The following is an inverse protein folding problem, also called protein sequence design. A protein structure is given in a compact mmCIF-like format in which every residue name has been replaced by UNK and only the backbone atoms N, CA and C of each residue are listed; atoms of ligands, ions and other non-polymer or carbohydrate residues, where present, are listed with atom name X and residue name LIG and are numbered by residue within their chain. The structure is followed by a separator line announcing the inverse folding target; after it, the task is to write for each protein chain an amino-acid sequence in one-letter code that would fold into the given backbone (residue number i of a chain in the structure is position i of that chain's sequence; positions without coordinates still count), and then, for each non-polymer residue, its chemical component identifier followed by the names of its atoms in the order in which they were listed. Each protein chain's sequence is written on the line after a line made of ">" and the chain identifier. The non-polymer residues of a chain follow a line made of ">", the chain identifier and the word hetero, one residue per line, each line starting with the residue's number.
data_IF_080384845206
#
_entry.id   IF_080384845206
#
_cell.length_a   1.000
_cell.length_b   1.000
_cell.length_c   1.000
_cell.angle_alpha   90.00
_cell.angle_beta   90.00
_cell.angle_gamma   90.00
#
_symmetry.space_group_name_H-M   'P 1'
#
loop_
_entity.id
_entity.type
_entity.pdbx_description
1 polymer ?
#
# COMPACT_ATOMS: atom_id res chain seq x y z
N UNK A 1 -47.34 -10.35 -110.89
CA UNK A 1 -47.66 -9.63 -112.35
C UNK A 1 -49.15 -9.56 -112.53
N UNK A 2 -50.07 -10.87 -112.77
CA UNK A 2 -51.40 -10.81 -112.48
C UNK A 2 -52.43 -9.78 -111.61
N UNK A 3 -51.82 -9.62 -110.26
CA UNK A 3 -52.27 -8.45 -109.16
C UNK A 3 -52.49 -7.34 -109.59
N UNK A 4 -51.14 -6.63 -109.99
CA UNK A 4 -50.75 -5.44 -110.55
C UNK A 4 -51.88 -5.18 -111.86
N UNK A 5 -52.13 -6.04 -112.82
CA UNK A 5 -52.55 -5.97 -114.05
C UNK A 5 -53.84 -6.04 -114.25
N UNK A 6 -54.54 -7.07 -112.85
CA UNK A 6 -55.25 -6.17 -112.08
C UNK A 6 -56.04 -4.97 -112.03
N UNK A 7 -55.58 -4.88 -110.89
CA UNK A 7 -55.47 -3.68 -110.39
C UNK A 7 -55.61 -2.23 -112.00
N UNK A 8 -54.77 -2.39 -112.56
CA UNK A 8 -54.60 -1.15 -113.64
C UNK A 8 -55.98 -1.54 -114.65
N UNK A 9 -56.55 -2.24 -114.43
CA UNK A 9 -58.13 -2.72 -114.87
C UNK A 9 -59.30 -2.44 -114.90
N UNK A 10 -59.48 -2.67 -113.02
CA UNK A 10 -60.25 -1.82 -112.35
C UNK A 10 -59.92 -0.75 -112.49
N UNK A 11 -58.80 0.11 -112.15
CA UNK A 11 -58.80 1.52 -112.12
C UNK A 11 -59.13 2.34 -113.42
N UNK A 12 -59.01 1.68 -114.56
CA UNK A 12 -59.82 1.91 -116.24
C UNK A 12 -61.01 1.83 -116.32
N UNK A 13 -61.84 1.41 -115.28
CA UNK A 13 -63.14 0.48 -115.21
C UNK A 13 -63.85 -0.27 -116.26
N UNK A 14 -62.55 -0.87 -117.11
CA UNK A 14 -62.54 -2.22 -117.27
C UNK A 14 -63.43 -3.23 -116.90
N UNK A 15 -64.35 -3.42 -116.33
CA UNK A 15 -64.69 -4.70 -115.21
C UNK A 15 -64.94 -6.20 -115.70
N UNK A 16 -65.21 -6.17 -117.25
CA UNK A 16 -64.86 -7.59 -117.93
C UNK A 16 -63.71 -8.21 -118.46
N UNK A 17 -62.59 -7.36 -118.91
CA UNK A 17 -61.34 -7.45 -118.95
C UNK A 17 -60.52 -7.76 -117.72
N UNK A 18 -60.77 -7.12 -115.87
CA UNK A 18 -60.45 -7.25 -115.12
C UNK A 18 -60.98 -8.79 -114.28
N UNK A 19 -62.14 -8.73 -114.86
CA UNK A 19 -62.67 -10.25 -114.02
C UNK A 19 -61.87 -11.52 -114.71
N UNK A 20 -61.67 -11.38 -116.29
CA UNK A 20 -61.39 -12.51 -117.17
C UNK A 20 -59.86 -12.62 -116.58
N UNK A 21 -59.41 -11.51 -116.30
CA UNK A 21 -57.66 -11.55 -115.59
C UNK A 21 -57.26 -12.38 -114.59
N UNK A 22 -58.57 -12.52 -113.60
CA UNK A 22 -59.10 -12.72 -112.50
C UNK A 22 -59.03 -14.17 -112.80
N UNK A 23 -60.11 -14.76 -113.25
CA UNK A 23 -60.37 -15.86 -113.71
C UNK A 23 -59.47 -16.90 -114.36
N UNK A 24 -58.83 -16.13 -115.14
CA UNK A 24 -57.58 -17.05 -115.82
C UNK A 24 -56.65 -17.17 -114.74
N UNK A 25 -55.84 -16.15 -114.18
CA UNK A 25 -55.03 -16.45 -112.85
C UNK A 25 -56.04 -17.47 -111.63
N UNK A 26 -56.88 -17.48 -111.61
CA UNK A 26 -57.77 -18.12 -110.63
C UNK A 26 -57.92 -19.95 -111.21
N UNK A 27 -57.94 -19.68 -112.41
CA UNK A 27 -58.29 -21.58 -112.93
C UNK A 27 -56.89 -21.77 -113.58
N UNK A 28 -55.66 -21.02 -113.51
CA UNK A 28 -54.24 -21.64 -113.49
C UNK A 28 -54.01 -22.02 -112.40
N UNK A 29 -54.62 -21.48 -110.95
CA UNK A 29 -53.44 -21.50 -109.59
C UNK A 29 -54.52 -22.51 -109.06
N UNK A 30 -56.12 -22.65 -109.17
CA UNK A 30 -56.78 -23.24 -108.80
C UNK A 30 -57.39 -24.54 -108.92
N UNK A 31 -56.89 -24.72 -110.62
CA UNK A 31 -57.11 -25.98 -111.01
C UNK A 31 -59.07 -26.22 -111.48
N UNK A 32 -59.37 -24.90 -112.09
CA UNK A 32 -60.80 -24.94 -112.70
C UNK A 32 -61.27 -25.78 -113.47
N UNK A 33 -62.08 -26.16 -113.89
CA UNK A 33 -62.42 -27.48 -115.14
C UNK A 33 -62.71 -26.47 -116.21
N UNK A 34 -62.29 -26.77 -117.12
CA UNK A 34 -62.64 -26.02 -118.50
C UNK A 34 -64.11 -25.98 -119.12
N UNK A 35 -64.64 -24.94 -119.92
CA UNK A 35 -65.63 -24.66 -120.16
C UNK A 35 -66.78 -24.76 -118.47
N UNK A 36 -66.27 -24.27 -117.59
CA UNK A 36 -67.47 -24.47 -116.50
C UNK A 36 -67.81 -23.13 -115.59
N UNK A 37 -67.29 -22.02 -116.53
CA UNK A 37 -67.31 -20.54 -115.78
C UNK A 37 -67.43 -19.57 -117.58
N UNK A 38 -68.08 -18.55 -117.23
CA UNK A 38 -68.13 -17.61 -118.57
C UNK A 38 -68.43 -15.75 -117.59
N UNK A 39 -67.44 -15.25 -118.15
CA UNK A 39 -67.88 -13.73 -117.97
C UNK A 39 -68.81 -13.13 -118.95
N UNK A 40 -69.75 -12.71 -118.40
CA UNK A 40 -70.79 -11.44 -119.48
C UNK A 40 -70.33 -10.02 -119.05
N UNK A 41 -71.18 -9.43 -120.07
CA UNK A 41 -70.83 -7.83 -119.44
C UNK A 41 -71.07 -7.34 -118.71
N UNK A 42 -72.20 -7.77 -117.10
CA UNK A 42 -72.38 -7.40 -116.24
C UNK A 42 -72.32 -8.43 -114.82
N UNK A 43 -72.35 -9.54 -115.63
CA UNK A 43 -72.60 -11.31 -114.58
C UNK A 43 -71.43 -12.12 -114.84
N UNK A 44 -71.20 -12.72 -113.87
CA UNK A 44 -70.13 -14.22 -113.98
C UNK A 44 -70.89 -15.37 -113.87
N UNK A 45 -71.28 -15.99 -115.07
CA UNK A 45 -72.09 -17.46 -115.13
C UNK A 45 -70.82 -18.38 -114.32
N UNK A 46 -71.35 -19.47 -113.07
CA UNK A 46 -70.49 -20.15 -112.84
C UNK A 46 -71.19 -21.64 -112.67
N UNK A 47 -70.98 -22.65 -113.22
CA UNK A 47 -71.68 -23.91 -113.23
C UNK A 47 -71.01 -24.53 -111.61
N UNK A 48 -72.19 -25.33 -111.50
CA UNK A 48 -72.12 -25.78 -110.06
C UNK A 48 -70.67 -26.29 -109.62
N UNK A 49 -69.89 -27.32 -110.13
CA UNK A 49 -67.99 -27.52 -110.30
C UNK A 49 -67.49 -26.72 -109.91
N UNK A 50 -67.67 -25.33 -110.53
CA UNK A 50 -66.60 -24.16 -110.34
C UNK A 50 -67.03 -23.74 -108.95
N UNK A 51 -68.52 -23.48 -108.37
CA UNK A 51 -68.45 -22.65 -106.98
C UNK A 51 -68.55 -23.85 -106.16
N UNK A 52 -67.88 -25.14 -106.36
CA UNK A 52 -67.79 -26.10 -105.07
C UNK A 52 -66.22 -26.05 -104.98
N UNK A 53 -65.80 -25.89 -106.14
CA UNK A 53 -64.36 -26.06 -105.79
C UNK A 53 -63.72 -24.60 -105.03
N UNK A 54 -64.24 -23.47 -105.74
CA UNK A 54 -64.60 -22.00 -105.19
C UNK A 54 -64.95 -21.83 -103.42
N UNK A 55 -65.79 -22.59 -103.40
CA UNK A 55 -66.15 -22.70 -101.96
C UNK A 55 -65.16 -23.58 -101.19
N UNK A 56 -64.93 -24.25 -101.61
CA UNK A 56 -63.87 -25.32 -101.22
C UNK A 56 -62.50 -24.61 -100.64
N UNK A 57 -61.91 -24.03 -101.53
CA UNK A 57 -60.51 -23.43 -101.39
C UNK A 57 -60.97 -22.28 -100.39
N UNK A 58 -62.08 -21.83 -100.28
CA UNK A 58 -62.29 -20.43 -99.31
C UNK A 58 -62.11 -20.98 -97.86
N UNK A 59 -63.22 -21.91 -97.77
CA UNK A 59 -62.97 -23.00 -96.37
C UNK A 59 -61.66 -23.02 -95.87
N UNK A 60 -60.98 -23.94 -97.02
CA UNK A 60 -59.23 -23.92 -96.41
C UNK A 60 -58.79 -22.80 -96.18
N UNK A 61 -58.65 -21.41 -96.89
CA UNK A 61 -58.24 -20.39 -96.42
C UNK A 61 -58.74 -19.62 -95.61
N UNK A 62 -60.04 -19.70 -95.12
CA UNK A 62 -60.47 -19.66 -93.88
C UNK A 62 -59.77 -20.33 -92.53
N UNK A 63 -59.99 -21.56 -92.54
CA UNK A 63 -59.28 -22.67 -91.93
C UNK A 63 -57.72 -22.05 -91.42
N UNK A 64 -57.05 -22.09 -92.43
CA UNK A 64 -55.28 -21.72 -92.45
C UNK A 64 -55.26 -20.29 -91.65
N UNK A 65 -56.52 -19.21 -91.65
CA UNK A 65 -56.33 -17.66 -91.20
C UNK A 65 -56.33 -18.46 -89.77
N UNK A 66 -58.01 -18.98 -89.30
CA UNK A 66 -57.88 -19.67 -87.86
C UNK A 66 -56.62 -20.77 -87.23
N UNK A 67 -56.12 -21.10 -88.24
CA UNK A 67 -55.17 -21.69 -87.20
C UNK A 67 -53.52 -21.11 -86.85
N UNK A 68 -53.73 -19.71 -87.98
CA UNK A 68 -52.45 -18.84 -87.36
C UNK A 68 -52.76 -18.38 -86.68
N UNK A 69 -54.13 -18.07 -86.29
CA UNK A 69 -54.51 -16.90 -85.21
C UNK A 69 -54.57 -18.50 -83.75
N UNK A 70 -54.94 -19.33 -83.79
CA UNK A 70 -55.16 -20.39 -82.64
C UNK A 70 -53.49 -20.36 -82.60
N UNK A 71 -53.10 -21.08 -83.15
CA UNK A 71 -51.55 -21.31 -83.36
C UNK A 71 -50.48 -20.43 -82.24
N UNK A 72 -50.41 -18.66 -82.76
CA UNK A 72 -50.53 -17.91 -82.17
C UNK A 72 -51.18 -17.48 -81.12
N UNK A 73 -52.10 -17.21 -80.80
CA UNK A 73 -52.92 -17.08 -79.64
C UNK A 73 -52.47 -18.27 -78.02
N UNK A 74 -52.21 -19.87 -79.18
CA UNK A 74 -51.71 -20.74 -77.77
C UNK A 74 -50.26 -20.90 -77.41
N UNK A 75 -49.37 -20.63 -78.69
CA UNK A 75 -48.39 -19.86 -77.77
C UNK A 75 -47.78 -18.42 -77.47
N UNK A 76 -48.40 -17.58 -77.55
CA UNK A 76 -48.71 -16.43 -76.62
C UNK A 76 -49.07 -16.54 -75.11
N UNK A 77 -50.24 -17.83 -75.01
CA UNK A 77 -50.80 -18.06 -73.82
C UNK A 77 -49.55 -19.06 -72.76
N UNK A 78 -49.32 -19.61 -73.29
CA UNK A 78 -47.95 -20.60 -72.90
C UNK A 78 -46.91 -19.84 -72.55
N UNK A 79 -46.42 -18.70 -73.14
CA UNK A 79 -45.11 -18.16 -72.86
C UNK A 79 -45.55 -16.84 -71.85
N UNK A 80 -46.62 -16.53 -71.79
CA UNK A 80 -46.96 -15.92 -70.43
C UNK A 80 -47.11 -16.41 -69.39
N UNK A 81 -47.81 -17.86 -69.45
CA UNK A 81 -47.58 -18.89 -68.27
C UNK A 81 -46.05 -18.77 -67.99
N UNK A 82 -45.12 -19.18 -68.96
CA UNK A 82 -43.49 -19.36 -68.85
C UNK A 82 -43.17 -18.49 -68.22
N UNK A 83 -43.41 -16.94 -68.64
CA UNK A 83 -42.55 -15.64 -68.33
C UNK A 83 -42.75 -15.55 -66.87
N UNK A 84 -44.11 -16.16 -66.21
CA UNK A 84 -44.48 -15.53 -64.91
C UNK A 84 -44.14 -16.80 -64.08
N UNK A 85 -43.80 -17.95 -64.44
CA UNK A 85 -43.09 -18.86 -63.65
C UNK A 85 -41.84 -18.53 -63.29
N UNK A 86 -41.05 -18.41 -64.53
CA UNK A 86 -39.85 -18.08 -64.22
C UNK A 86 -39.51 -16.59 -63.77
N UNK A 87 -40.31 -15.78 -63.49
CA UNK A 87 -40.15 -14.53 -62.72
C UNK A 87 -40.45 -14.78 -61.02
N UNK A 88 -41.51 -15.68 -60.92
CA UNK A 88 -41.59 -16.19 -59.60
C UNK A 88 -40.22 -16.79 -58.64
N UNK A 89 -39.89 -17.57 -59.60
CA UNK A 89 -38.55 -18.44 -59.16
C UNK A 89 -37.57 -17.85 -59.40
N UNK A 90 -37.19 -16.83 -59.96
CA UNK A 90 -36.27 -15.55 -59.56
C UNK A 90 -36.40 -14.93 -58.51
N UNK A 91 -37.27 -14.08 -58.63
CA UNK A 91 -37.94 -13.80 -57.17
C UNK A 91 -37.75 -15.04 -55.81
N UNK A 92 -38.22 -16.04 -55.62
CA UNK A 92 -37.93 -16.81 -54.54
C UNK A 92 -36.41 -17.11 -54.98
N UNK A 93 -35.55 -17.48 -55.43
CA UNK A 93 -34.05 -17.71 -55.40
C UNK A 93 -33.52 -16.70 -54.96
N UNK A 94 -33.78 -15.23 -55.25
CA UNK A 94 -33.29 -13.92 -54.57
C UNK A 94 -33.60 -13.85 -53.06
N UNK A 95 -35.22 -14.45 -52.97
CA UNK A 95 -35.67 -14.21 -51.77
C UNK A 95 -34.39 -14.95 -50.89
N UNK A 96 -34.34 -16.61 -51.26
CA UNK A 96 -33.59 -17.24 -50.56
C UNK A 96 -32.12 -17.10 -50.29
N UNK A 97 -31.26 -16.39 -51.92
CA UNK A 97 -29.92 -16.00 -51.14
C UNK A 97 -30.07 -15.00 -50.21
N UNK A 98 -30.74 -13.92 -50.02
CA UNK A 98 -31.07 -12.26 -49.66
C UNK A 98 -31.25 -13.07 -47.93
N UNK A 99 -31.75 -13.99 -47.74
CA UNK A 99 -32.25 -15.00 -46.26
C UNK A 99 -30.64 -15.30 -45.61
N UNK A 100 -30.57 -16.24 -46.68
CA UNK A 100 -28.92 -17.06 -46.57
C UNK A 100 -27.82 -15.85 -46.19
N UNK A 101 -27.68 -14.70 -47.45
CA UNK A 101 -26.70 -13.63 -46.74
C UNK A 101 -26.82 -12.96 -45.03
N UNK A 102 -28.44 -12.96 -45.04
CA UNK A 102 -28.58 -11.79 -43.53
C UNK A 102 -28.13 -13.12 -42.57
N UNK A 103 -28.63 -14.28 -42.90
CA UNK A 103 -28.63 -15.06 -41.37
C UNK A 103 -26.68 -15.21 -41.07
N UNK A 104 -25.85 -15.34 -42.49
CA UNK A 104 -24.65 -15.22 -42.42
C UNK A 104 -24.07 -14.17 -41.59
N UNK A 105 -24.36 -13.29 -41.88
CA UNK A 105 -23.98 -11.14 -41.56
C UNK A 105 -24.35 -11.37 -40.10
N UNK A 106 -25.32 -11.86 -39.28
CA UNK A 106 -26.05 -12.19 -38.09
C UNK A 106 -25.19 -12.90 -37.64
N UNK A 107 -25.01 -14.12 -37.95
CA UNK A 107 -23.56 -15.02 -37.05
C UNK A 107 -22.67 -14.04 -36.90
N UNK A 108 -21.98 -13.49 -38.13
CA UNK A 108 -20.62 -12.84 -38.35
C UNK A 108 -20.27 -12.11 -37.24
N UNK A 109 -21.48 -10.96 -37.16
CA UNK A 109 -21.57 -10.03 -36.22
C UNK A 109 -21.62 -10.20 -35.01
N UNK A 110 -22.20 -11.48 -34.16
CA UNK A 110 -22.11 -12.20 -33.44
C UNK A 110 -20.83 -12.78 -32.61
N UNK A 111 -20.28 -13.14 -33.88
CA UNK A 111 -19.02 -13.78 -33.15
C UNK A 111 -17.87 -12.33 -32.87
N UNK A 112 -18.03 -11.76 -34.03
CA UNK A 112 -17.47 -10.21 -33.65
C UNK A 112 -17.66 -9.41 -32.61
N UNK A 113 -19.07 -9.48 -32.19
CA UNK A 113 -18.98 -8.96 -31.02
C UNK A 113 -18.67 -9.47 -29.63
N UNK A 114 -18.63 -11.04 -30.02
CA UNK A 114 -18.33 -12.24 -28.32
C UNK A 114 -16.67 -11.94 -28.50
N UNK A 115 -15.92 -11.87 -29.58
CA UNK A 115 -14.44 -11.17 -29.69
C UNK A 115 -13.87 -10.45 -29.15
N UNK A 116 -14.76 -9.36 -29.59
CA UNK A 116 -14.83 -7.90 -28.84
C UNK A 116 -15.20 -7.45 -27.09
N UNK A 117 -16.00 -8.11 -26.82
CA UNK A 117 -16.30 -8.42 -25.66
C UNK A 117 -14.90 -9.08 -25.05
N UNK A 118 -14.43 -10.46 -25.19
CA UNK A 118 -13.59 -11.20 -24.82
C UNK A 118 -12.53 -10.21 -24.74
N UNK A 119 -12.03 -9.43 -26.06
CA UNK A 119 -10.40 -9.19 -25.95
C UNK A 119 -10.73 -7.66 -24.57
N UNK A 120 -12.09 -7.16 -24.76
CA UNK A 120 -12.25 -6.13 -23.79
C UNK A 120 -11.78 -6.70 -22.21
N UNK A 121 -12.39 -7.58 -22.02
CA UNK A 121 -11.97 -8.66 -20.50
C UNK A 121 -10.90 -8.99 -20.17
N UNK A 122 -10.15 -9.37 -21.18
CA UNK A 122 -8.86 -9.89 -21.34
C UNK A 122 -7.71 -8.82 -20.95
N UNK A 123 -8.27 -7.90 -21.80
CA UNK A 123 -7.28 -6.54 -21.63
C UNK A 123 -7.77 -5.80 -19.94
N UNK A 124 -8.74 -5.77 -19.06
CA UNK A 124 -9.42 -5.60 -18.24
C UNK A 124 -8.07 -6.67 -17.08
N UNK A 125 -8.70 -7.77 -17.16
CA UNK A 125 -7.89 -8.64 -16.18
C UNK A 125 -6.43 -8.21 -16.05
N UNK A 126 -6.01 -8.20 -17.64
CA UNK A 126 -4.30 -7.90 -17.61
C UNK A 126 -4.09 -6.68 -16.74
N UNK A 127 -4.85 -5.58 -17.07
CA UNK A 127 -4.27 -3.83 -16.39
C UNK A 127 -4.52 -4.00 -14.94
N UNK A 128 -5.73 -4.85 -14.56
CA UNK A 128 -5.78 -5.34 -13.05
C UNK A 128 -4.95 -5.84 -12.47
N UNK A 129 -3.78 -7.27 -12.81
CA UNK A 129 -3.52 -7.80 -12.38
C UNK A 129 -2.02 -6.80 -12.51
N UNK A 130 -1.71 -6.12 -13.23
CA UNK A 130 -0.76 -4.84 -13.71
C UNK A 130 -0.51 -4.22 -11.87
N UNK A 131 -1.65 -3.37 -12.17
CA UNK A 131 -2.04 -2.37 -11.24
C UNK A 131 -1.83 -2.61 -9.67
N UNK A 132 -2.33 -4.17 -9.46
CA UNK A 132 -2.09 -4.93 -8.05
C UNK A 132 0.09 -4.79 -8.05
N UNK A 133 0.10 -5.49 -9.71
CA UNK A 133 1.68 -5.55 -8.96
C UNK A 133 2.67 -4.39 -8.74
N UNK A 134 2.33 -3.56 -10.09
CA UNK A 134 2.79 -2.28 -9.34
C UNK A 134 2.74 -1.44 -8.08
N UNK A 135 1.20 -1.59 -7.72
CA UNK A 135 1.44 -1.27 -6.19
C UNK A 135 2.02 -1.86 -4.90
N UNK A 136 2.15 -3.12 -4.79
CA UNK A 136 2.69 -4.12 -4.55
C UNK A 136 4.59 -3.75 -4.16
N UNK A 137 5.07 -3.22 -5.51
CA UNK A 137 6.13 -3.38 -5.83
C UNK A 137 6.87 -1.59 -5.23
N UNK A 138 5.59 -0.45 -5.99
CA UNK A 138 5.65 0.55 -5.18
C UNK A 138 5.61 0.74 -3.26
N UNK A 139 4.86 -0.08 -2.73
CA UNK A 139 4.64 -0.21 -1.45
C UNK A 139 6.42 -0.83 -0.88
N UNK A 140 6.94 -1.88 -1.41
CA UNK A 140 7.94 -2.52 -0.95
C UNK A 140 8.80 -1.49 -1.38
N UNK A 141 9.24 -0.41 -2.01
CA UNK A 141 10.27 0.26 -2.19
C UNK A 141 10.48 1.30 -1.54
N UNK A 142 8.92 2.16 -1.57
CA UNK A 142 8.96 3.25 -0.18
C UNK A 142 9.06 2.79 0.86
N UNK A 143 8.63 1.58 1.50
CA UNK A 143 8.95 0.66 3.06
C UNK A 143 10.63 0.94 2.62
N UNK A 144 11.30 0.07 2.03
CA UNK A 144 12.91 -0.08 1.68
C UNK A 144 13.55 0.87 1.85
N UNK A 145 12.97 2.17 1.30
CA UNK A 145 13.71 3.80 1.66
C UNK A 145 13.21 4.23 2.36
N UNK A 146 11.83 4.17 3.49
CA UNK A 146 12.27 4.53 4.76
C UNK A 146 12.63 3.60 5.84
N UNK A 147 12.83 2.36 5.79
CA UNK A 147 13.79 1.33 6.26
C UNK A 147 15.33 1.70 6.20
N UNK A 148 15.63 2.34 5.41
CA UNK A 148 17.24 2.73 4.74
C UNK A 148 17.69 4.04 5.43
N UNK A 149 16.68 5.11 5.52
CA UNK A 149 16.76 6.36 6.16
C UNK A 149 16.63 6.15 7.19
N UNK A 150 15.21 5.02 8.06
CA UNK A 150 15.72 5.66 9.87
C UNK A 150 16.83 4.17 10.15
N UNK A 151 17.26 3.59 9.31
CA UNK A 151 18.31 2.88 10.02
C UNK A 151 19.35 4.00 9.85
N UNK A 152 19.98 4.72 8.89
CA UNK A 152 20.54 5.84 8.95
C UNK A 152 20.71 6.59 9.92
N UNK A 153 19.73 7.43 10.13
CA UNK A 153 19.32 7.99 11.37
C UNK A 153 19.42 7.50 12.63
N UNK A 154 19.03 6.96 12.79
CA UNK A 154 19.11 6.13 14.37
C UNK A 154 20.70 5.58 14.79
N UNK A 155 21.57 4.90 13.80
CA UNK A 155 22.74 4.66 13.93
C UNK A 155 23.91 6.47 14.17
N UNK A 156 23.48 7.43 13.36
CA UNK A 156 24.14 8.50 13.51
C UNK A 156 22.98 9.44 15.05
N UNK A 157 22.05 9.43 15.23
CA UNK A 157 21.55 9.85 16.59
C UNK A 157 22.20 8.73 17.59
N UNK A 158 22.12 7.63 17.73
CA UNK A 158 23.00 6.56 18.54
C UNK A 158 24.76 7.37 18.98
N UNK A 159 24.59 7.27 17.76
CA UNK A 159 26.28 7.68 17.59
C UNK A 159 26.45 9.26 18.22
N UNK A 160 25.72 9.93 18.03
CA UNK A 160 25.74 11.31 18.33
C UNK A 160 25.83 11.37 20.16
N UNK A 161 24.64 10.79 20.33
CA UNK A 161 24.47 10.67 21.78
C UNK A 161 25.12 10.00 22.48
N UNK A 162 26.00 9.05 22.16
CA UNK A 162 26.83 8.48 22.67
C UNK A 162 28.70 9.28 22.91
N UNK A 163 28.42 10.23 21.82
CA UNK A 163 29.56 11.19 22.10
C UNK A 163 29.58 12.06 23.05
N UNK A 164 28.14 12.97 22.76
CA UNK A 164 27.84 14.08 24.23
C UNK A 164 27.88 13.39 25.25
N UNK A 165 27.22 12.18 25.30
CA UNK A 165 27.62 11.21 26.98
C UNK A 165 28.81 11.51 27.31
N UNK A 166 30.15 10.95 26.59
CA UNK A 166 31.31 10.80 26.44
C UNK A 166 32.13 11.90 27.00
N UNK A 167 31.32 13.40 26.88
CA UNK A 167 32.27 14.43 26.26
C UNK A 167 31.63 14.94 27.73
N UNK A 168 30.17 14.62 27.81
CA UNK A 168 29.71 15.60 29.23
C UNK A 168 30.47 14.80 30.34
N UNK A 169 30.65 13.71 30.60
CA UNK A 169 31.77 12.63 31.23
C UNK A 169 32.84 12.92 31.60
N UNK A 170 33.61 13.57 30.34
CA UNK A 170 35.14 14.31 30.34
C UNK A 170 35.05 15.35 31.13
N UNK A 171 34.16 15.79 30.89
CA UNK A 171 33.98 17.47 30.76
C UNK A 171 33.80 17.44 32.45
N UNK A 172 32.91 16.60 33.11
CA UNK A 172 32.63 16.81 34.63
C UNK A 172 33.74 16.28 35.20
N UNK A 173 34.62 15.38 35.07
CA UNK A 173 35.80 14.80 35.30
C UNK A 173 36.99 15.73 35.29
N UNK A 174 37.01 16.30 34.77
CA UNK A 174 38.02 17.39 34.35
C UNK A 174 37.56 18.50 34.83
N UNK A 175 36.43 19.08 35.38
CA UNK A 175 35.89 20.31 36.23
C UNK A 175 35.89 19.45 37.65
N UNK A 176 35.29 18.64 37.79
CA UNK A 176 36.53 17.99 39.59
C UNK A 176 37.34 17.76 39.95
N UNK A 177 38.36 17.15 39.25
CA UNK A 177 40.06 17.23 39.23
C UNK A 177 40.32 18.88 39.45
N UNK A 178 40.18 19.81 38.56
CA UNK A 178 40.60 20.63 38.31
C UNK A 178 40.05 21.64 39.87
N UNK A 179 38.94 21.55 40.28
CA UNK A 179 38.28 21.94 41.61
C UNK A 179 38.98 21.49 42.49
N UNK A 180 39.27 19.52 42.62
CA UNK A 180 39.68 19.11 43.84
C UNK A 180 41.73 19.75 43.91
N UNK A 181 42.30 19.84 42.85
CA UNK A 181 43.95 20.60 42.44
C UNK A 181 43.69 21.53 42.91
N UNK A 182 42.58 22.69 43.19
CA UNK A 182 42.25 24.19 44.29
C UNK A 182 42.45 23.84 45.43
N UNK A 183 41.39 23.00 45.29
CA UNK A 183 41.21 22.64 46.96
C UNK A 183 42.59 22.11 47.53
N UNK A 184 43.23 21.19 47.20
CA UNK A 184 44.43 20.57 47.59
C UNK A 184 45.19 21.81 47.52
N UNK A 185 45.71 22.70 46.75
CA UNK A 185 46.91 23.56 46.85
C UNK A 185 46.44 24.71 48.05
N UNK A 186 45.27 25.22 48.22
CA UNK A 186 44.00 25.90 49.13
C UNK A 186 44.32 25.69 50.57
N UNK A 187 44.38 24.30 50.83
CA UNK A 187 44.78 23.18 51.99
C UNK A 187 45.88 22.82 52.14
N UNK A 188 46.81 22.52 51.26
CA UNK A 188 48.53 22.73 51.82
C UNK A 188 48.84 24.45 52.03
N UNK A 189 48.47 25.42 51.23
CA UNK A 189 48.84 26.82 51.14
C UNK A 189 48.60 27.27 52.74
N UNK A 190 47.35 26.79 54.08
CA UNK A 190 46.73 27.37 54.75
C UNK A 190 47.40 26.16 56.18
N UNK A 191 47.82 25.11 55.81
CA UNK A 191 48.71 24.37 56.76
C UNK A 191 50.16 24.74 56.71
N UNK A 192 50.86 25.35 55.60
CA UNK A 192 51.72 25.58 55.87
C UNK A 192 51.90 27.22 56.57
N UNK A 193 50.81 28.38 56.32
CA UNK A 193 50.75 29.36 56.87
C UNK A 193 50.57 29.12 58.58
N UNK A 194 49.46 28.09 58.78
CA UNK A 194 49.33 27.56 60.12
C UNK A 194 50.74 27.26 60.90
N UNK A 195 51.75 26.45 60.41
CA UNK A 195 53.09 25.77 60.38
C UNK A 195 53.71 26.84 61.33
N UNK A 196 54.02 27.50 59.76
CA UNK A 196 54.62 28.99 60.21
C UNK A 196 54.52 30.23 60.82
N UNK A 197 53.06 30.08 61.55
CA UNK A 197 52.44 31.05 62.38
C UNK A 197 52.79 30.16 64.05
N UNK A 198 52.76 29.57 63.89
CA UNK A 198 52.94 28.30 65.07
C UNK A 198 54.29 28.74 65.38
N UNK A 199 55.33 28.40 64.80
CA UNK A 199 56.58 28.59 65.04
C UNK A 199 57.49 29.57 65.12
N UNK A 200 56.48 30.79 64.63
CA UNK A 200 57.07 32.27 64.58
C UNK A 200 56.43 32.38 66.28
N UNK A 201 55.25 31.93 66.64
CA UNK A 201 54.80 32.14 68.15
C UNK A 201 55.98 31.30 69.12
N UNK A 202 56.11 30.23 68.95
CA UNK A 202 57.34 29.71 69.46
C UNK A 202 58.85 30.76 69.68
N UNK A 203 59.00 30.97 68.80
CA UNK A 203 60.45 31.93 68.70
C UNK A 203 60.39 32.83 69.43
N UNK A 204 59.01 34.12 69.23
CA UNK A 204 58.70 34.36 70.12
C UNK A 204 58.67 34.58 71.57
N UNK A 205 57.84 33.25 71.93
CA UNK A 205 57.87 32.66 73.42
C UNK A 205 59.39 32.56 73.52
N UNK A 206 60.59 31.52 72.80
CA UNK A 206 61.59 31.81 73.21
C UNK A 206 62.44 32.75 73.61
N UNK A 207 62.23 34.09 73.16
CA UNK A 207 63.11 35.10 72.63
C UNK A 207 62.69 35.75 73.90
N UNK A 208 61.05 35.79 74.51
CA UNK A 208 60.61 36.20 75.74
C UNK A 208 61.08 35.40 77.00
N UNK A 209 61.12 34.39 77.08
CA UNK A 209 62.15 33.56 77.53
C UNK A 209 63.65 33.83 78.67
N UNK A 210 64.30 33.80 76.67
CA UNK A 210 65.89 34.28 77.09
C UNK A 210 65.59 36.07 77.52
N UNK A 211 64.91 36.48 77.62
CA UNK A 211 64.80 37.68 78.16
C UNK A 211 64.49 38.08 79.15
N UNK A 212 63.71 36.79 79.66
CA UNK A 212 63.35 37.14 81.55
C UNK A 212 64.74 36.72 81.68
N UNK A 213 65.11 35.79 81.50
CA UNK A 213 66.29 35.01 82.13
C UNK A 213 67.53 36.01 81.98
N UNK A 214 67.69 37.06 81.04
CA UNK A 214 68.77 37.75 81.01
C UNK A 214 68.28 38.85 82.51
N UNK A 215 67.11 39.35 82.26
CA UNK A 215 66.72 40.73 83.14
C UNK A 215 66.27 39.88 84.74
N UNK A 216 66.52 38.49 84.80
CA UNK A 216 66.76 38.09 86.07
C UNK A 216 68.06 37.72 86.52
N UNK A 217 68.68 37.36 85.67
CA UNK A 217 70.27 36.82 86.00
C UNK A 217 70.63 38.84 86.06
N UNK A 218 70.57 39.40 85.37
CA UNK A 218 71.07 41.13 85.36
C UNK A 218 70.61 41.73 86.73
N UNK A 219 69.23 41.58 87.57
CA UNK A 219 68.83 41.45 89.06
C UNK A 219 69.50 41.35 89.63
N UNK A 220 70.19 39.83 89.55
CA UNK A 220 70.73 39.02 90.54
C UNK A 220 72.04 38.99 90.07
N UNK A 221 73.12 40.07 88.96
CA UNK A 221 74.31 40.55 89.23
C UNK A 221 74.18 41.76 90.08
N UNK A 222 73.20 42.61 89.89
CA UNK A 222 72.82 44.20 90.33
C UNK A 222 72.75 43.74 91.90
N UNK A 223 72.32 42.60 92.60
CA UNK A 223 71.81 42.08 93.72
C UNK A 223 73.37 42.01 94.49
N UNK A 224 73.63 41.13 93.40
CA UNK A 224 75.48 40.70 93.92
C UNK A 224 76.14 42.39 94.17
N UNK A 225 76.15 42.68 93.20
CA UNK A 225 76.66 43.55 93.08
C UNK A 225 76.61 44.86 94.54
N UNK A 226 75.49 44.99 94.48
CA UNK A 226 75.09 45.30 96.24
C UNK A 226 75.41 44.87 97.44
N UNK A 227 74.98 43.68 97.38
CA UNK A 227 75.80 42.62 98.53
C UNK A 227 77.04 42.43 98.31
N UNK A 228 77.93 42.58 97.83
CA UNK A 228 79.48 42.96 97.79
C UNK A 228 80.00 44.21 97.85
N UNK A 229 79.11 45.31 97.49
CA UNK A 229 78.90 46.38 97.96
C UNK A 229 78.69 46.81 100.06
N UNK A 230 78.13 46.14 100.17
CA UNK A 230 77.37 45.89 101.34
C UNK A 230 78.49 45.44 102.55
N UNK A 231 78.77 44.00 102.16
CA UNK A 231 80.20 43.42 102.68
C UNK A 231 81.72 43.61 102.43
N UNK A 232 81.54 45.38 102.86
CA UNK A 232 82.98 45.80 102.98
C UNK A 232 82.71 45.92 104.73
N UNK A 233 81.98 45.82 105.69
CA UNK A 233 81.59 45.99 106.44
C UNK A 233 80.64 44.51 106.94
N UNK A 234 81.31 43.64 107.62
CA UNK A 234 80.97 42.76 108.79
C UNK A 234 79.73 41.89 108.36
N UNK A 235 79.62 40.13 107.88
CA UNK A 235 79.89 39.23 108.26
C UNK A 235 79.49 38.47 109.75
N UNK A 236 78.72 37.44 109.45
CA UNK A 236 78.75 35.99 110.24
C UNK A 236 77.75 35.43 109.49
N UNK A 237 77.86 34.10 109.31
CA UNK A 237 77.68 32.91 109.07
C UNK A 237 76.39 32.02 109.54
N UNK A 238 75.01 31.28 108.95
CA UNK A 238 74.89 30.03 109.34
C UNK A 238 73.65 29.87 108.21
N UNK A 239 73.82 29.40 107.08
CA UNK A 239 74.15 27.27 106.98
C UNK A 239 72.87 26.70 107.67
N UNK A 240 71.78 26.47 107.00
CA UNK A 240 71.52 25.14 106.94
C UNK A 240 70.59 24.69 105.65
N UNK A 241 71.07 23.82 105.70
CA UNK A 241 70.74 22.74 103.94
C UNK A 241 70.35 21.25 104.49
N UNK A 242 69.36 20.52 104.19
CA UNK A 242 69.24 19.03 103.45
C UNK A 242 68.00 19.15 104.21
N UNK A 243 67.33 17.80 103.71
CA UNK A 243 67.68 16.86 102.21
C UNK A 243 66.17 16.37 101.84
N UNK A 244 66.37 15.71 100.72
CA UNK A 244 65.59 15.34 99.54
C UNK A 244 64.96 13.83 99.98
N UNK A 245 63.54 13.86 99.59
CA UNK A 245 63.52 12.29 98.65
C UNK A 245 61.84 11.74 99.35
N UNK A 246 61.17 10.72 98.28
CA UNK A 246 60.24 10.80 97.89
C UNK A 246 60.04 8.76 98.50
N UNK A 247 58.47 8.59 98.62
CA UNK A 247 58.18 7.74 97.82
C UNK A 247 56.47 7.57 97.61
N UNK A 248 56.51 6.38 96.47
CA UNK A 248 55.15 5.48 96.51
C UNK A 248 55.15 4.41 95.90
N UNK A 249 54.59 3.18 95.83
CA UNK A 249 52.92 3.33 95.89
C UNK A 249 52.37 2.15 96.52
N UNK A 250 51.13 1.76 97.10
CA UNK A 250 50.42 0.19 96.35
C UNK A 250 49.09 0.08 97.20
N UNK A 251 48.05 -0.10 96.21
CA UNK A 251 47.05 -0.86 96.13
C UNK A 251 46.13 -0.99 97.63
N UNK A 252 45.00 -0.31 97.07
CA UNK A 252 44.07 -1.41 97.25
C UNK A 252 42.38 -0.65 96.99
N UNK A 253 41.53 -1.10 96.23
CA UNK A 253 40.25 -0.70 95.06
C UNK A 253 39.21 -2.06 95.22
N UNK A 254 37.59 -1.57 95.07
CA UNK A 254 36.68 -0.43 95.18
C UNK A 254 35.81 -0.94 96.57
N UNK A 255 35.10 0.46 96.99
CA UNK A 255 33.78 -0.05 97.27
C UNK A 255 33.07 0.74 97.41
N UNK A 256 32.28 1.40 96.30
CA UNK A 256 31.32 2.96 96.11
C UNK A 256 30.65 1.97 95.50
N UNK A 257 29.72 2.00 96.42
CA UNK A 257 27.99 1.89 95.98
C UNK A 257 27.85 2.80 93.76
N UNK A 258 28.39 2.09 93.25
CA UNK A 258 27.68 3.35 92.29
C UNK A 258 25.85 2.99 91.89
N UNK A 259 25.31 4.25 92.66
CA UNK A 259 23.91 4.25 92.50
C UNK A 259 23.54 4.13 90.70
N UNK A 260 23.06 2.64 90.65
CA UNK A 260 22.43 2.65 89.17
C UNK A 260 20.93 2.22 89.32
N UNK A 261 21.04 3.93 89.07
CA UNK A 261 19.19 4.09 88.13
C UNK A 261 19.02 5.58 88.54
N UNK A 262 18.86 6.41 87.44
CA UNK A 262 17.87 5.83 86.05
C UNK A 262 18.70 6.13 84.42
N UNK A 263 19.82 6.07 84.78
CA UNK A 263 20.77 6.18 83.10
C UNK A 263 20.85 5.10 82.44
N UNK A 264 20.32 3.97 82.52
CA UNK A 264 20.22 2.48 81.92
C UNK A 264 18.58 2.47 81.36
N UNK A 265 17.92 2.45 82.26
CA UNK A 265 16.71 3.29 81.44
C UNK A 265 16.26 4.42 80.51
N UNK A 266 16.94 5.56 80.52
CA UNK A 266 17.15 6.51 79.61
C UNK A 266 17.90 5.96 78.41
N UNK A 267 19.13 5.65 78.49
CA UNK A 267 20.05 5.21 77.33
C UNK A 267 19.22 3.79 76.82
N UNK A 268 18.59 2.87 77.09
CA UNK A 268 18.03 1.86 76.73
C UNK A 268 16.38 2.37 75.85
N UNK A 269 15.80 3.29 76.61
CA UNK A 269 14.81 4.25 75.33
C UNK A 269 15.44 5.23 74.52
N UNK A 270 16.90 5.66 74.66
CA UNK A 270 17.21 5.93 73.81
C UNK A 270 17.66 5.05 72.30
N UNK A 271 18.13 3.98 73.00
CA UNK A 271 18.93 3.40 71.50
C UNK A 271 17.45 2.98 71.03
N UNK A 272 16.02 2.03 71.93
CA UNK A 272 15.19 2.33 71.59
C UNK A 272 14.24 2.76 70.60
N UNK A 273 14.25 4.11 70.80
CA UNK A 273 13.82 4.99 70.04
C UNK A 273 14.69 5.23 68.86
N UNK A 274 15.74 5.70 68.69
CA UNK A 274 16.79 5.71 67.25
C UNK A 274 16.91 4.26 66.22
N UNK A 275 16.75 3.29 67.23
CA UNK A 275 16.26 1.72 66.34
C UNK A 275 14.94 1.59 65.53
N UNK A 276 13.76 2.23 66.66
CA UNK A 276 12.36 2.50 65.92
C UNK A 276 12.19 3.86 65.13
N UNK A 277 13.40 4.65 65.38
CA UNK A 277 13.35 6.20 64.35
C UNK A 277 14.09 5.36 62.82
N UNK A 278 15.46 4.90 63.56
CA UNK A 278 16.09 4.15 62.34
C UNK A 278 14.73 3.09 61.58
N UNK A 279 13.95 2.23 61.54
CA UNK A 279 13.18 1.27 61.49
C UNK A 279 12.19 1.94 60.42
N UNK A 280 11.54 2.86 61.36
CA UNK A 280 10.41 4.11 60.61
C UNK A 280 11.06 4.59 59.49
N UNK A 281 12.19 4.88 59.27
CA UNK A 281 12.73 5.97 58.60
C UNK A 281 12.93 4.71 57.15
N UNK A 282 13.20 4.14 57.52
CA UNK A 282 13.81 2.90 56.16
C UNK A 282 12.49 2.24 55.75
N UNK A 283 11.65 2.05 56.57
CA UNK A 283 10.04 1.91 56.51
C UNK A 283 9.63 3.03 55.50
N UNK A 284 9.58 4.63 55.94
CA UNK A 284 9.45 5.74 54.90
C UNK A 284 9.86 5.38 53.52
N UNK A 285 10.85 4.84 53.74
CA UNK A 285 12.48 4.73 52.52
C UNK A 285 11.52 3.53 51.50
N UNK A 286 11.48 2.70 52.38
CA UNK A 286 10.76 1.89 51.38
C UNK A 286 9.58 1.72 50.70
N UNK A 287 8.07 2.66 51.11
CA UNK A 287 7.52 2.67 51.34
C UNK A 287 7.29 3.67 49.30
N UNK A 288 8.10 4.87 49.95
CA UNK A 288 8.78 5.62 48.69
C UNK A 288 9.35 4.63 47.73
N UNK A 289 10.18 4.24 47.61
CA UNK A 289 10.77 3.20 46.34
C UNK A 289 9.52 2.67 46.10
N UNK A 290 8.71 1.78 47.02
CA UNK A 290 7.21 0.83 46.20
C UNK A 290 6.29 1.97 45.39
N UNK A 291 5.74 3.12 46.17
CA UNK A 291 5.21 3.87 45.27
C UNK A 291 6.05 4.60 44.11
N UNK A 292 7.37 4.52 44.27
CA UNK A 292 7.56 5.33 42.58
C UNK A 292 7.64 3.55 41.75
N UNK A 293 8.40 2.21 41.90
CA UNK A 293 7.97 1.21 41.59
C UNK A 293 6.30 1.45 41.00
N UNK A 294 5.86 1.67 41.44
CA UNK A 294 4.15 1.20 41.23
C UNK A 294 3.86 2.38 40.15
N UNK A 295 4.59 3.47 40.25
CA UNK A 295 4.59 4.83 38.94
C UNK A 295 5.26 4.04 38.22
N UNK A 296 6.31 4.15 37.73
CA UNK A 296 7.03 2.94 37.11
C UNK A 296 6.21 1.35 36.29
N UNK A 297 5.45 1.12 36.83
CA UNK A 297 4.65 -0.55 36.52
C UNK A 297 3.66 0.36 35.81
N UNK A 298 3.12 1.72 36.18
CA UNK A 298 1.66 1.74 35.30
C UNK A 298 2.19 2.74 33.89
N UNK A 299 3.50 3.20 34.24
CA UNK A 299 4.04 3.62 32.92
C UNK A 299 4.25 2.82 31.84
N UNK A 300 4.90 1.72 32.50
CA UNK A 300 5.61 0.28 31.51
C UNK A 300 4.08 -0.32 30.90
N UNK A 301 3.15 -0.31 32.07
CA UNK A 301 1.55 -0.50 31.70
C UNK A 301 1.22 0.12 30.18
N UNK A 302 1.14 1.35 30.13
CA UNK A 302 0.45 2.34 29.21
C UNK A 302 1.65 1.84 27.70
N UNK A 303 2.82 2.10 28.20
CA UNK A 303 4.00 1.95 27.19
C UNK A 303 3.40 0.27 26.54
N UNK A 304 3.23 -0.46 27.25
CA UNK A 304 2.81 -2.28 26.72
C UNK A 304 1.48 -2.05 25.73
N UNK A 305 0.60 -1.30 26.26
CA UNK A 305 -0.48 -0.63 25.31
C UNK A 305 -0.62 -0.08 24.51
N UNK A 306 0.22 0.70 24.01
CA UNK A 306 0.42 1.98 23.36
C UNK A 306 1.35 0.76 21.92
N UNK A 307 2.35 0.07 22.53
CA UNK A 307 2.91 -1.11 21.59
C UNK A 307 2.00 -1.77 20.96
N UNK A 308 1.22 -2.42 22.19
CA UNK A 308 0.20 -3.68 21.78
C UNK A 308 -0.55 -2.72 20.35
N UNK A 309 -0.90 -1.92 20.53
CA UNK A 309 -1.98 -0.68 19.44
C UNK A 309 -1.02 -0.26 18.53
N UNK A 310 -0.14 -0.41 18.50
CA UNK A 310 0.87 -0.42 17.42
C UNK A 310 1.29 -1.75 16.64
N UNK A 311 1.23 -2.49 17.21
CA UNK A 311 1.51 -3.99 16.91
C UNK A 311 0.13 -4.79 15.87
N UNK A 312 -0.95 -4.21 16.54
CA UNK A 312 -2.36 -4.50 15.95
C UNK A 312 -2.31 -3.53 14.67
N UNK A 313 -2.08 -2.58 14.12
CA UNK A 313 -1.84 -1.45 13.41
C UNK A 313 -0.95 -2.20 12.44
N UNK A 314 0.29 -2.43 12.87
CA UNK A 314 1.25 -3.08 11.73
C UNK A 314 1.21 -4.42 11.73
N UNK A 315 0.67 -5.01 12.39
CA UNK A 315 -0.75 -6.58 11.70
C UNK A 315 -1.56 -6.02 10.69
N UNK A 316 -2.60 -4.91 10.84
CA UNK A 316 -3.60 -4.59 9.71
C UNK A 316 -2.65 -4.44 8.50
N UNK A 317 -1.53 -3.72 8.79
CA UNK A 317 -0.54 -3.43 7.58
C UNK A 317 0.59 -4.69 6.79
N UNK A 318 0.51 -5.68 7.62
CA UNK A 318 1.22 -6.85 6.92
C UNK A 318 0.63 -7.84 5.80
N UNK A 319 1.13 -8.59 5.07
CA UNK A 319 0.81 -9.50 3.73
C UNK A 319 -0.41 -10.14 4.44
N UNK A 320 -0.57 -10.98 5.73
CA UNK A 320 -1.37 -11.29 5.99
C UNK A 320 -2.88 -10.77 6.16
N UNK A 321 -2.36 -9.61 7.53
CA UNK A 321 -3.54 -8.40 7.59
C UNK A 321 -4.09 -7.77 6.63
N UNK A 322 -3.73 -7.90 5.50
CA UNK A 322 -4.05 -6.98 4.18
C UNK A 322 -5.20 -8.20 3.75
N UNK A 323 -4.14 -9.44 3.21
CA UNK A 323 -5.15 -10.11 2.54
C UNK A 323 -6.07 -11.13 3.55
N UNK A 324 -6.17 -10.80 4.71
CA UNK A 324 -7.44 -11.41 5.98
C UNK A 324 -8.61 -10.33 5.84
N UNK A 325 -8.62 -8.95 5.65
CA UNK A 325 -9.52 -7.41 4.96
C UNK A 325 -10.14 -7.73 3.84
N UNK A 326 -8.80 -8.19 2.54
CA UNK A 326 -9.71 -8.74 1.64
C UNK A 326 -10.56 -9.75 1.29
N UNK A 327 -9.77 -10.94 2.31
CA UNK A 327 -10.77 -11.91 2.56
C UNK A 327 -12.18 -12.09 3.06
N UNK A 328 -12.03 -11.01 4.17
CA UNK A 328 -13.61 -10.97 4.97
C UNK A 328 -14.02 -9.45 4.01
N UNK A 329 -13.60 -9.00 2.85
CA UNK A 329 -14.82 -8.06 2.10
C UNK A 329 -14.72 -8.74 1.32
N UNK A 330 -14.37 -10.16 0.66
CA UNK A 330 -14.43 -10.67 -0.33
C UNK A 330 -15.90 -11.73 -0.46
N UNK A 331 -15.48 -12.38 1.24
CA UNK A 331 -16.67 -13.25 1.39
C UNK A 331 -17.36 -12.97 2.55
N UNK A 332 -17.37 -11.56 3.28
CA UNK A 332 -18.08 -11.29 4.07
C UNK A 332 -19.26 -10.19 3.52
N UNK A 333 -19.87 -10.25 2.88
CA UNK A 333 -20.75 -9.86 2.66
C UNK A 333 -22.12 -10.77 2.55
N UNK A 334 -23.34 -10.96 3.45
CA UNK A 334 -24.68 -11.39 4.28
C UNK A 334 -24.25 -12.85 4.19
N UNK A 335 -23.90 -13.43 5.50
CA UNK A 335 -24.71 -14.57 6.34
C UNK A 335 -25.21 -14.37 7.09
N UNK A 336 -26.19 -13.85 8.05
CA UNK A 336 -26.42 -14.12 8.91
C UNK A 336 -26.14 -15.16 10.09
N UNK A 337 -26.33 -14.57 11.49
CA UNK A 337 -25.84 -14.85 13.07
C UNK A 337 -26.39 -16.50 13.11
N UNK A 338 -26.09 -17.52 12.86
CA UNK A 338 -26.24 -18.84 13.27
C UNK A 338 -25.31 -19.48 13.86
N UNK A 339 -24.98 -20.47 14.50
CA UNK A 339 -24.29 -20.97 15.01
C UNK A 339 -23.61 -22.40 14.61
N UNK A 340 -22.55 -22.66 14.16
CA UNK A 340 -22.21 -23.61 13.14
C UNK A 340 -21.05 -23.97 14.19
N UNK A 341 -20.83 -24.77 14.95
CA UNK A 341 -19.74 -25.72 15.41
C UNK A 341 -18.69 -25.88 14.57
N UNK A 342 -17.56 -26.09 14.61
CA UNK A 342 -16.53 -27.57 13.98
C UNK A 342 -16.26 -27.26 12.91
N UNK A 343 -15.22 -26.59 12.67
CA UNK A 343 -13.90 -26.81 11.67
C UNK A 343 -12.53 -26.80 11.91
N UNK A 344 -11.89 -28.17 12.68
CA UNK A 344 -10.46 -27.73 13.16
C UNK A 344 -9.48 -28.10 11.74
N UNK A 345 -8.78 -26.92 11.93
CA UNK A 345 -8.02 -27.29 10.57
C UNK A 345 -6.64 -27.13 11.24
N UNK A 346 -5.76 -28.71 11.15
CA UNK A 346 -4.93 -28.96 11.97
C UNK A 346 -3.43 -28.12 10.93
N UNK A 347 -3.12 -27.34 11.70
CA UNK A 347 -1.63 -26.63 11.18
C UNK A 347 -0.87 -27.76 11.82
N UNK A 348 -0.46 -28.94 10.54
CA UNK A 348 0.66 -29.82 10.63
C UNK A 348 2.02 -28.80 11.14
N UNK A 349 2.44 -29.09 11.91
CA UNK A 349 3.83 -28.91 13.27
C UNK A 349 4.66 -29.08 11.77
N UNK A 350 5.82 -28.34 11.52
CA UNK A 350 6.84 -28.17 10.72
C UNK A 350 8.34 -27.85 11.34
N UNK A 351 8.82 -28.92 12.06
CA UNK A 351 9.91 -29.33 12.63
C UNK A 351 11.12 -28.80 11.90
N UNK A 352 11.90 -28.60 11.92
CA UNK A 352 13.45 -28.36 11.05
C UNK A 352 14.26 -29.55 11.41
N UNK A 353 14.67 -30.04 10.64
CA UNK A 353 15.64 -31.29 10.45
C UNK A 353 16.99 -30.66 10.35
N UNK A 354 17.39 -30.80 11.50
CA UNK A 354 19.01 -30.25 11.40
C UNK A 354 19.59 -31.41 10.51
N UNK A 355 20.64 -30.82 9.53
CA UNK A 355 21.96 -31.54 8.54
C UNK A 355 23.11 -31.03 9.66
N UNK A 356 23.89 -32.37 10.09
CA UNK A 356 25.08 -32.15 10.47
C UNK A 356 25.75 -33.51 9.94
#
# INVERSE_FOLDING_TARGET
>A
ESILELEAQIARGKFSAAVQVLFGALASSANLPEGTWAVGATLVFLKRESIEVLSGLLTTCRRDAAVQLQTCWRRHRVRKRFLMTVRAVVRLQACGRSLAARHLAVVLRRVRAAVRLQSVERARRARYQRRIRLRAVNILQVWLRVRKLRRRFLLMRTASLLLQRCWRGVAARWLAQRRRRSVVRLQCAWRGHRGRRRMLLQQAAVVRRKLVVRRLVGRWRDKVCYRLLENGLSGHSSAHSDDLSFPAPSMEAPAVELVAQPLNGCLERRLQAENTGNLAATVIAMKRKIALKQKEVVALRQEKELLQMEADELERWTVGGMARRVALRVLGGDCGAGPVSGVALLVADASPRRTR
#
